data_IF_645135787568
#
_entry.id   IF_645135787568
#
_cell.length_a   1.000
_cell.length_b   1.000
_cell.length_c   1.000
_cell.angle_alpha   90.00
_cell.angle_beta   90.00
_cell.angle_gamma   90.00
#
_symmetry.space_group_name_H-M   'P 1'
#
loop_
_entity.id
_entity.type
_entity.pdbx_description
1 polymer ?
#
# COMPACT_ATOMS: atom_id res chain seq x y z
N UNK A 1 22.03 -14.87 -28.93
CA UNK A 1 22.22 -14.44 -27.30
C UNK A 1 20.70 -14.73 -26.79
N UNK A 2 20.40 -16.37 -25.77
CA UNK A 2 19.18 -16.65 -25.87
C UNK A 2 18.57 -15.25 -24.82
N UNK A 3 16.57 -15.07 -25.28
CA UNK A 3 16.02 -14.16 -24.24
C UNK A 3 15.72 -14.82 -22.87
N UNK A 4 15.84 -13.96 -22.34
CA UNK A 4 14.92 -14.56 -20.85
C UNK A 4 13.98 -14.26 -20.82
N UNK A 5 13.26 -15.25 -20.14
CA UNK A 5 11.66 -15.65 -20.45
C UNK A 5 11.43 -15.93 -18.90
N UNK A 6 10.63 -14.91 -18.13
CA UNK A 6 10.41 -15.52 -16.64
C UNK A 6 9.13 -16.25 -16.54
N UNK A 7 9.04 -17.39 -15.92
CA UNK A 7 7.99 -18.11 -16.30
C UNK A 7 6.65 -18.34 -15.08
N UNK A 8 6.79 -16.86 -14.19
CA UNK A 8 5.88 -16.58 -13.17
C UNK A 8 5.59 -14.97 -13.24
N UNK A 9 5.95 -14.43 -15.03
CA UNK A 9 6.14 -13.06 -14.76
C UNK A 9 4.08 -12.82 -14.86
N UNK A 10 3.19 -13.07 -15.50
CA UNK A 10 2.03 -13.50 -14.95
C UNK A 10 1.52 -13.20 -13.70
N UNK A 11 2.30 -14.58 -12.90
CA UNK A 11 1.88 -14.03 -11.36
C UNK A 11 2.55 -12.23 -10.58
N UNK A 12 3.73 -11.73 -11.31
CA UNK A 12 4.02 -10.94 -10.47
C UNK A 12 3.24 -10.03 -11.40
N UNK A 13 2.88 -9.93 -12.62
CA UNK A 13 1.96 -9.13 -12.75
C UNK A 13 0.32 -9.08 -12.02
N UNK A 14 0.15 -9.84 -12.04
CA UNK A 14 -1.25 -9.71 -10.48
C UNK A 14 -1.01 -9.50 -9.30
N UNK A 15 -0.17 -9.96 -8.81
CA UNK A 15 0.71 -9.36 -7.26
C UNK A 15 0.87 -7.33 -7.57
N UNK A 16 1.26 -7.09 -8.75
CA UNK A 16 1.29 -5.37 -9.03
C UNK A 16 -0.06 -5.03 -8.78
N UNK A 17 -0.87 -5.57 -9.64
CA UNK A 17 -2.17 -5.26 -9.73
C UNK A 17 -3.44 -5.42 -8.00
N UNK A 18 -2.89 -5.99 -7.65
CA UNK A 18 -3.31 -6.32 -6.31
C UNK A 18 -2.45 -5.33 -5.28
N UNK A 19 -1.38 -5.25 -5.30
CA UNK A 19 -0.95 -4.16 -4.54
C UNK A 19 -1.25 -2.79 -5.04
N UNK A 20 -1.70 -2.68 -6.42
CA UNK A 20 -2.46 -0.96 -6.93
C UNK A 20 -3.62 -1.10 -6.19
N UNK A 21 -4.17 -1.67 -6.11
CA UNK A 21 -5.71 -2.15 -5.50
C UNK A 21 -5.96 -1.62 -4.24
N UNK A 22 -4.94 -2.13 -3.10
CA UNK A 22 -4.50 -2.20 -1.83
C UNK A 22 -4.37 -0.81 -2.10
N UNK A 23 -3.24 -0.25 -2.52
CA UNK A 23 -2.92 1.61 -2.29
C UNK A 23 -4.50 2.62 -2.51
N UNK A 24 -5.49 1.95 -3.03
CA UNK A 24 -6.52 3.09 -3.55
C UNK A 24 -7.71 2.54 -2.60
N UNK A 25 -7.64 1.53 -1.86
CA UNK A 25 -8.10 1.22 -0.94
C UNK A 25 -8.09 1.94 0.04
N UNK A 26 -6.67 2.04 0.77
CA UNK A 26 -6.05 2.89 1.40
C UNK A 26 -6.11 4.26 1.59
N UNK A 27 -6.27 4.76 0.40
CA UNK A 27 -6.37 6.10 0.10
C UNK A 27 -7.76 6.50 0.19
N UNK A 28 -8.55 5.73 -0.25
CA UNK A 28 -10.06 5.94 -0.12
C UNK A 28 -10.44 5.68 1.37
N UNK A 29 -10.01 4.83 2.26
CA UNK A 29 -10.01 4.65 4.06
C UNK A 29 -9.60 5.88 4.39
N UNK A 30 -8.40 6.37 4.24
CA UNK A 30 -7.87 7.43 5.13
C UNK A 30 -8.64 8.89 4.25
N UNK A 31 -9.23 8.89 3.35
CA UNK A 31 -9.88 9.98 2.78
C UNK A 31 -11.50 9.88 3.74
N UNK A 32 -11.96 8.75 4.17
CA UNK A 32 -13.09 8.93 4.98
C UNK A 32 -13.13 9.22 6.48
N UNK A 33 -11.73 8.56 6.89
CA UNK A 33 -11.45 9.09 8.23
C UNK A 33 -10.81 10.48 8.25
N UNK A 34 -10.51 11.00 7.56
CA UNK A 34 -10.68 12.61 7.21
C UNK A 34 -11.79 13.18 7.48
N UNK A 35 -12.53 12.86 6.77
CA UNK A 35 -14.22 13.18 6.81
C UNK A 35 -14.40 13.34 7.95
N UNK A 36 -14.38 12.22 8.83
CA UNK A 36 -15.01 11.81 9.99
C UNK A 36 -14.11 12.78 11.02
N UNK A 37 -12.80 13.16 10.85
CA UNK A 37 -12.48 13.77 11.75
C UNK A 37 -12.76 15.07 11.58
N UNK A 38 -13.13 15.62 10.64
CA UNK A 38 -13.75 17.19 10.44
C UNK A 38 -15.17 17.21 10.64
N UNK A 39 -15.53 16.26 10.46
CA UNK A 39 -16.91 16.24 11.43
C UNK A 39 -17.18 16.21 12.90
N UNK A 40 -15.86 15.67 13.82
CA UNK A 40 -15.87 15.78 15.12
C UNK A 40 -15.69 16.35 15.19
N UNK A 41 -14.51 17.51 14.77
CA UNK A 41 -13.82 18.81 15.23
C UNK A 41 -15.27 19.67 14.89
N UNK A 42 -15.87 19.85 13.64
CA UNK A 42 -17.22 20.68 13.82
C UNK A 42 -18.31 20.54 14.80
N UNK A 43 -18.45 19.60 15.08
CA UNK A 43 -19.24 19.24 15.97
C UNK A 43 -18.79 19.77 17.63
N UNK A 44 -17.66 19.49 18.01
CA UNK A 44 -16.73 20.44 18.75
C UNK A 44 -16.79 21.71 18.91
N UNK A 45 -16.38 22.68 17.99
CA UNK A 45 -16.27 23.78 17.66
C UNK A 45 -18.12 23.95 17.78
N UNK A 46 -18.82 23.19 17.42
CA UNK A 46 -20.32 24.10 17.90
C UNK A 46 -20.54 23.72 19.44
N UNK A 47 -19.95 22.49 19.97
CA UNK A 47 -20.50 22.57 21.11
C UNK A 47 -19.67 23.93 22.38
N UNK A 48 -18.41 23.96 21.88
CA UNK A 48 -17.46 24.98 22.49
C UNK A 48 -18.61 26.43 21.93
N UNK A 49 -18.71 26.70 21.13
CA UNK A 49 -19.52 27.97 20.80
C UNK A 49 -20.87 28.03 21.47
N UNK A 50 -21.76 27.16 21.64
CA UNK A 50 -22.91 27.06 22.38
C UNK A 50 -22.78 26.88 24.05
N UNK A 51 -21.63 26.28 24.45
CA UNK A 51 -21.71 25.81 25.91
C UNK A 51 -21.73 27.51 26.97
N UNK A 52 -21.46 28.45 26.85
CA UNK A 52 -21.59 30.01 27.04
C UNK A 52 -22.65 29.60 28.22
N UNK A 53 -22.42 30.12 29.15
CA UNK A 53 -23.47 30.38 30.42
C UNK A 53 -23.76 31.92 29.93
N UNK A 54 -25.91 31.43 29.85
CA UNK A 54 -26.03 32.83 29.63
C UNK A 54 -27.06 32.81 30.92
N UNK A 55 -26.87 34.42 31.80
CA UNK A 55 -27.60 34.36 32.71
C UNK A 55 -28.97 34.53 32.72
N UNK A 56 -29.32 35.18 31.79
CA UNK A 56 -30.48 36.19 31.55
C UNK A 56 -31.47 35.16 30.94
N UNK A 57 -31.19 34.07 30.46
CA UNK A 57 -32.60 32.99 29.89
C UNK A 57 -33.48 32.24 30.87
N UNK A 58 -34.90 32.64 29.81
CA UNK A 58 -36.07 32.37 30.07
C UNK A 58 -35.67 30.48 30.93
N UNK A 59 -36.91 30.27 31.43
CA UNK A 59 -36.82 28.63 31.97
C UNK A 59 -37.09 27.74 30.91
N UNK A 60 -37.95 27.97 29.95
CA UNK A 60 -38.18 27.75 28.68
C UNK A 60 -37.00 27.27 27.82
N UNK A 61 -36.04 28.30 27.78
CA UNK A 61 -34.85 28.40 26.81
C UNK A 61 -33.90 28.00 27.27
N UNK A 62 -33.99 27.43 29.01
CA UNK A 62 -32.74 26.82 29.60
C UNK A 62 -33.25 25.22 29.03
N UNK A 63 -34.36 25.02 28.85
CA UNK A 63 -34.74 23.73 28.48
C UNK A 63 -34.48 23.08 27.01
N UNK A 64 -34.71 24.00 26.27
CA UNK A 64 -34.19 23.76 25.24
C UNK A 64 -33.08 23.85 25.14
N UNK A 65 -31.82 24.79 25.49
CA UNK A 65 -30.72 24.51 25.19
C UNK A 65 -30.02 23.06 25.84
N UNK A 66 -30.46 22.67 27.09
CA UNK A 66 -30.08 21.31 27.60
C UNK A 66 -30.46 20.56 26.94
N UNK A 67 -31.39 20.19 25.75
CA UNK A 67 -31.45 19.32 25.27
C UNK A 67 -31.02 19.42 24.06
N UNK A 68 -30.89 20.75 23.33
CA UNK A 68 -29.71 20.47 22.22
C UNK A 68 -27.87 20.16 22.29
N UNK A 69 -27.95 20.71 23.77
CA UNK A 69 -26.48 20.81 24.45
C UNK A 69 -26.50 18.98 24.25
N UNK A 70 -27.50 18.26 25.37
CA UNK A 70 -27.24 16.95 25.26
C UNK A 70 -27.19 15.87 24.01
N UNK A 71 -28.12 16.53 22.36
CA UNK A 71 -28.01 15.42 21.30
C UNK A 71 -27.07 16.35 20.55
N UNK A 72 -25.73 17.10 21.30
CA UNK A 72 -24.26 17.44 20.80
C UNK A 72 -23.75 16.69 21.04
N UNK A 73 -23.77 16.54 22.76
CA UNK A 73 -22.90 15.51 23.17
C UNK A 73 -23.23 14.05 22.57
N UNK A 74 -24.44 13.47 22.53
CA UNK A 74 -24.22 12.34 21.76
C UNK A 74 -24.04 11.90 20.53
N UNK A 75 -24.20 13.31 19.58
CA UNK A 75 -23.55 13.30 18.08
C UNK A 75 -21.69 13.30 18.12
N UNK A 76 -21.32 14.02 19.04
CA UNK A 76 -20.07 14.03 18.96
C UNK A 76 -19.60 12.88 19.73
N UNK A 77 -20.03 11.58 20.76
CA UNK A 77 -19.79 10.30 20.69
C UNK A 77 -20.34 9.31 19.78
N UNK A 78 -21.05 9.59 19.11
CA UNK A 78 -21.31 9.00 18.00
C UNK A 78 -20.19 9.27 16.90
N UNK A 79 -19.68 10.14 16.44
CA UNK A 79 -18.48 10.75 15.48
C UNK A 79 -17.66 10.09 16.25
N UNK A 80 -17.35 9.83 17.26
CA UNK A 80 -15.99 9.45 17.94
C UNK A 80 -15.95 8.32 17.85
N UNK A 81 -17.09 7.23 17.70
CA UNK A 81 -17.39 5.72 17.85
C UNK A 81 -16.67 5.54 16.07
N UNK A 82 -17.50 6.43 15.19
CA UNK A 82 -17.24 6.52 14.14
C UNK A 82 -15.75 6.59 13.25
N UNK A 83 -14.78 7.62 14.02
CA UNK A 83 -13.83 7.85 14.11
C UNK A 83 -12.52 6.43 13.94
N UNK A 84 -12.66 6.27 15.50
CA UNK A 84 -12.29 5.32 15.96
C UNK A 84 -12.51 3.85 14.97
N UNK A 85 -13.81 3.61 14.52
CA UNK A 85 -14.05 2.61 13.32
C UNK A 85 -12.89 2.12 12.22
N UNK A 86 -13.56 4.22 11.73
CA UNK A 86 -12.80 4.21 9.98
C UNK A 86 -10.88 4.37 10.30
N UNK A 87 -10.53 4.41 11.98
CA UNK A 87 -9.26 4.12 11.81
C UNK A 87 -8.85 2.74 11.79
N UNK A 88 -9.79 1.95 12.50
CA UNK A 88 -9.36 0.75 12.30
C UNK A 88 -9.46 -0.12 11.05
N UNK A 89 -10.32 0.40 10.33
CA UNK A 89 -10.23 0.10 8.53
C UNK A 89 -8.88 0.64 7.90
N UNK A 90 -8.76 2.10 8.81
CA UNK A 90 -7.47 2.32 7.60
C UNK A 90 -5.92 1.13 8.30
N UNK A 91 -6.19 1.38 9.37
CA UNK A 91 -5.37 0.34 10.01
C UNK A 91 -5.20 -1.17 9.41
N UNK A 92 -6.18 -1.60 9.18
CA UNK A 92 -6.29 -3.14 8.21
C UNK A 92 -5.74 -2.81 7.13
N UNK A 93 -5.93 -1.82 6.24
CA UNK A 93 -5.92 -1.09 5.07
C UNK A 93 -4.43 -1.35 4.59
N UNK A 94 -3.74 -0.61 6.04
CA UNK A 94 -2.38 -0.71 5.93
C UNK A 94 -1.63 -2.05 5.87
N UNK A 95 -2.04 -3.06 6.98
CA UNK A 95 -1.63 -4.41 7.06
C UNK A 95 -1.53 -4.81 5.70
N UNK A 96 -2.81 -5.05 5.03
CA UNK A 96 -2.90 -5.75 3.74
C UNK A 96 -1.98 -5.10 2.63
N UNK A 97 -2.03 -3.76 2.61
CA UNK A 97 -0.87 -3.10 1.46
C UNK A 97 0.27 -3.84 1.83
N UNK A 98 0.76 -3.99 3.15
CA UNK A 98 2.36 -4.12 3.87
C UNK A 98 2.39 -5.75 3.14
N UNK A 99 1.43 -6.58 3.50
CA UNK A 99 1.37 -8.05 3.04
C UNK A 99 1.75 -7.96 1.20
N UNK A 100 0.74 -7.32 0.45
CA UNK A 100 1.01 -7.45 -0.76
C UNK A 100 1.95 -7.17 -1.47
N UNK A 101 2.66 -5.94 -0.79
CA UNK A 101 3.98 -5.76 -1.15
C UNK A 101 5.16 -6.46 -0.75
N UNK A 102 5.10 -6.92 0.05
CA UNK A 102 5.99 -8.23 0.60
C UNK A 102 5.79 -9.42 -0.24
N UNK A 103 4.74 -9.53 -0.64
CA UNK A 103 4.02 -11.01 -1.87
C UNK A 103 4.65 -10.89 -3.22
N UNK A 104 4.71 -9.42 -3.81
CA UNK A 104 5.31 -8.89 -5.09
C UNK A 104 6.63 -8.90 -4.46
N UNK A 105 7.44 -8.48 -3.82
CA UNK A 105 8.83 -8.08 -3.80
C UNK A 105 9.44 -9.48 -3.98
N UNK A 106 9.14 -10.57 -2.84
CA UNK A 106 8.92 -11.88 -2.85
C UNK A 106 8.90 -13.00 -4.58
N UNK A 107 8.41 -12.29 -5.24
CA UNK A 107 8.29 -12.46 -6.65
C UNK A 107 9.10 -12.05 -7.09
N UNK A 108 9.76 -10.91 -7.27
CA UNK A 108 10.83 -9.77 -7.99
C UNK A 108 12.02 -10.48 -7.70
N UNK A 109 12.17 -10.60 -6.48
CA UNK A 109 13.11 -11.48 -5.80
C UNK A 109 13.94 -12.85 -6.81
N UNK A 110 12.55 -13.61 -6.68
CA UNK A 110 12.71 -14.94 -7.28
C UNK A 110 12.89 -14.69 -8.50
N UNK A 111 12.70 -13.79 -9.56
CA UNK A 111 12.83 -13.25 -11.09
C UNK A 111 14.07 -12.99 -10.81
N UNK A 112 14.76 -11.82 -9.98
CA UNK A 112 16.34 -11.25 -10.34
C UNK A 112 17.18 -12.67 -10.01
N UNK A 113 16.93 -13.74 -9.39
CA UNK A 113 18.20 -14.79 -8.88
C UNK A 113 17.53 -15.71 -10.35
N UNK A 114 16.67 -15.76 -11.03
CA UNK A 114 16.41 -17.11 -11.98
C UNK A 114 17.42 -15.85 -12.91
N UNK A 115 17.23 -14.35 -13.40
CA UNK A 115 17.81 -13.48 -14.57
C UNK A 115 19.68 -13.92 -13.93
N UNK A 116 19.88 -13.63 -13.04
CA UNK A 116 21.52 -13.70 -12.28
C UNK A 116 21.82 -15.35 -13.01
N UNK A 117 21.16 -16.58 -12.85
CA UNK A 117 21.58 -17.81 -12.74
C UNK A 117 21.54 -17.88 -14.22
N UNK A 118 20.54 -17.37 -15.44
CA UNK A 118 20.52 -17.37 -17.00
C UNK A 118 21.76 -16.81 -17.26
N UNK A 119 21.92 -15.53 -16.71
CA UNK A 119 23.05 -14.95 -17.26
C UNK A 119 24.79 -16.19 -17.02
N UNK A 120 24.81 -16.04 -16.07
CA UNK A 120 25.95 -17.13 -15.82
C UNK A 120 26.04 -18.33 -16.57
N UNK A 121 24.72 -18.87 -16.98
CA UNK A 121 24.80 -20.10 -18.04
C UNK A 121 25.03 -20.06 -19.43
N UNK A 122 24.69 -18.71 -19.89
CA UNK A 122 24.81 -18.06 -21.26
C UNK A 122 26.53 -17.65 -21.22
N UNK A 123 27.11 -16.98 -20.30
CA UNK A 123 28.58 -16.83 -20.25
C UNK A 123 29.44 -18.09 -19.84
N UNK A 124 28.91 -18.86 -19.46
CA UNK A 124 29.58 -20.30 -19.22
C UNK A 124 29.36 -20.52 -20.72
N UNK A 125 28.43 -20.91 -21.40
CA UNK A 125 28.46 -21.50 -22.53
C UNK A 125 29.24 -20.87 -23.96
N UNK A 126 29.32 -19.39 -24.32
CA UNK A 126 29.68 -18.29 -24.82
C UNK A 126 31.27 -18.86 -24.44
N UNK A 127 32.24 -18.81 -22.88
CA UNK A 127 33.10 -19.19 -23.11
C UNK A 127 33.98 -20.74 -23.16
N UNK A 128 33.08 -21.54 -23.37
CA UNK A 128 33.34 -22.97 -23.98
C UNK A 128 33.29 -22.91 -25.61
N UNK A 129 32.53 -22.09 -26.02
CA UNK A 129 32.70 -22.01 -27.62
C UNK A 129 33.79 -21.11 -27.78
N UNK A 130 34.21 -20.00 -26.87
CA UNK A 130 35.71 -19.75 -27.09
C UNK A 130 36.71 -20.69 -27.19
N UNK A 131 36.75 -21.47 -26.21
CA UNK A 131 37.92 -22.52 -25.87
C UNK A 131 37.81 -23.43 -27.05
N UNK A 132 36.79 -23.95 -27.49
CA UNK A 132 36.47 -24.99 -28.89
C UNK A 132 37.24 -23.76 -30.15
N UNK A 133 36.72 -22.75 -30.74
CA UNK A 133 37.23 -22.28 -31.32
C UNK A 133 39.13 -21.98 -31.04
N UNK A 134 39.26 -21.43 -29.96
CA UNK A 134 41.07 -21.26 -30.16
C UNK A 134 41.10 -22.65 -29.82
N UNK A 135 40.89 -24.03 -29.50
CA UNK A 135 41.54 -25.27 -29.61
C UNK A 135 41.54 -25.63 -31.17
N UNK A 136 40.60 -25.34 -32.02
CA UNK A 136 40.57 -25.69 -33.70
C UNK A 136 41.17 -24.76 -34.38
N UNK A 137 41.43 -23.34 -34.06
CA UNK A 137 42.37 -22.57 -34.62
C UNK A 137 43.74 -22.75 -33.88
N UNK A 138 44.12 -23.46 -33.21
CA UNK A 138 45.86 -24.20 -32.65
C UNK A 138 46.03 -25.12 -33.43
N UNK A 139 45.04 -26.53 -33.54
CA UNK A 139 45.15 -27.20 -34.18
C UNK A 139 45.50 -27.32 -35.95
N UNK A 140 44.97 -26.19 -36.35
CA UNK A 140 44.85 -26.01 -37.82
C UNK A 140 46.08 -25.22 -37.96
N UNK A 141 46.55 -24.50 -37.00
CA UNK A 141 48.81 -23.88 -37.43
C UNK A 141 49.14 -25.21 -37.38
N UNK A 142 48.95 -26.09 -36.35
CA UNK A 142 49.68 -26.83 -35.99
C UNK A 142 49.88 -28.17 -37.57
N UNK A 143 48.64 -28.20 -37.95
CA UNK A 143 48.96 -29.13 -39.56
C UNK A 143 49.29 -28.87 -40.34
N UNK A 144 49.51 -26.69 -40.78
CA UNK A 144 49.70 -26.26 -41.82
C UNK A 144 51.06 -26.03 -41.41
N UNK A 145 52.01 -26.05 -40.63
CA UNK A 145 53.75 -26.10 -39.99
C UNK A 145 54.40 -27.22 -40.34
#
# INVERSE_FOLDING_TARGET
MATFRFSLQKLLDIRIDKEEESKLKLMEAQRLQMEAEAKLNSLRQKYDKYNTIDTDLSVVEKKIKNNYMNALVRSINDAQDDCVKKNEIVDSCRNDLKTKQIERKTVEIIKDKKYEAFKKEEDRKEQAQLDEFALYAYVRNTERG
#
